data_IF_998510461720
#
_entry.id   IF_998510461720
#
_cell.length_a   1.000
_cell.length_b   1.000
_cell.length_c   1.000
_cell.angle_alpha   90.00
_cell.angle_beta   90.00
_cell.angle_gamma   90.00
#
_symmetry.space_group_name_H-M   'P 1'
#
loop_
_entity.id
_entity.type
_entity.pdbx_description
1 polymer ?
#
# COMPACT_ATOMS: atom_id res chain seq x y z
N UNK A 1 -5.56 16.41 -7.17
CA UNK A 1 -4.54 15.98 -7.12
C UNK A 1 -4.38 14.34 -7.44
N UNK A 2 -3.29 13.85 -8.39
CA UNK A 2 -3.52 12.15 -7.82
C UNK A 2 -1.89 11.50 -7.70
N UNK A 3 -1.62 11.01 -7.24
CA UNK A 3 -0.22 10.35 -6.33
C UNK A 3 -0.34 8.64 -6.78
N UNK A 4 0.52 8.35 -7.68
CA UNK A 4 1.27 7.24 -7.80
C UNK A 4 1.83 6.71 -7.50
N UNK A 5 2.48 5.61 -6.67
CA UNK A 5 3.70 5.06 -5.81
C UNK A 5 3.39 3.95 -5.77
N UNK A 6 4.32 3.54 -5.56
CA UNK A 6 4.60 1.98 -5.01
C UNK A 6 5.08 1.39 -3.46
N UNK A 7 4.03 0.70 -2.88
CA UNK A 7 4.14 0.32 -1.62
C UNK A 7 4.80 -1.60 -1.77
N UNK A 8 5.80 -1.37 -0.75
CA UNK A 8 6.31 -2.36 -0.74
C UNK A 8 5.86 -3.11 1.15
N UNK A 9 5.68 -4.28 0.73
CA UNK A 9 5.45 -5.09 2.13
C UNK A 9 5.94 -6.27 2.44
N UNK A 10 6.40 -6.65 3.38
CA UNK A 10 7.18 -7.46 3.73
C UNK A 10 6.63 -8.40 5.79
N UNK A 11 6.08 -9.55 5.15
CA UNK A 11 5.37 -10.28 6.54
C UNK A 11 5.90 -11.56 6.31
N UNK A 12 5.66 -12.35 7.63
CA UNK A 12 6.05 -13.87 8.02
C UNK A 12 4.76 -14.40 8.08
N UNK A 13 4.65 -15.90 7.29
CA UNK A 13 3.18 -16.38 6.77
C UNK A 13 4.14 -17.74 7.43
N UNK A 14 2.86 -18.70 7.83
CA UNK A 14 3.04 -20.24 8.17
C UNK A 14 1.94 -20.69 6.65
N UNK A 15 2.71 -21.11 6.27
CA UNK A 15 1.86 -22.35 4.96
C UNK A 15 2.91 -23.65 5.46
N UNK A 16 1.65 -24.93 5.79
CA UNK A 16 1.76 -26.37 5.84
C UNK A 16 2.57 -26.65 7.28
N UNK A 17 3.03 -25.77 8.12
CA UNK A 17 3.86 -25.96 9.17
C UNK A 17 5.36 -25.33 8.59
N UNK A 18 5.65 -24.62 7.64
CA UNK A 18 6.70 -24.59 7.06
C UNK A 18 6.26 -22.21 7.57
N UNK A 19 7.35 -21.75 8.07
CA UNK A 19 7.62 -20.16 7.62
C UNK A 19 7.94 -19.92 6.87
N UNK A 20 7.76 -18.29 5.86
CA UNK A 20 7.64 -18.10 4.86
C UNK A 20 7.83 -16.91 4.82
N UNK A 21 8.85 -16.04 4.44
CA UNK A 21 9.21 -14.27 4.35
C UNK A 21 8.26 -14.29 2.68
N UNK A 22 7.17 -13.16 3.12
CA UNK A 22 6.24 -13.22 2.22
C UNK A 22 6.40 -11.39 1.74
N UNK A 23 6.87 -11.12 0.72
CA UNK A 23 7.10 -10.14 0.03
C UNK A 23 6.58 -9.67 -1.13
N UNK A 24 5.92 -8.10 -1.34
CA UNK A 24 5.21 -7.91 -2.02
C UNK A 24 4.66 -6.58 -2.58
N UNK A 25 5.53 -6.21 -3.59
CA UNK A 25 5.73 -4.91 -4.22
C UNK A 25 4.40 -4.65 -5.38
N UNK A 26 3.97 -3.51 -4.83
CA UNK A 26 2.45 -3.12 -5.48
C UNK A 26 2.38 -1.79 -5.87
N UNK A 27 1.82 -1.56 -7.04
CA UNK A 27 1.00 0.08 -7.61
C UNK A 27 0.59 0.41 -6.73
N UNK A 28 0.55 1.35 -6.30
CA UNK A 28 -0.82 1.69 -5.63
C UNK A 28 -1.34 3.76 -6.26
N UNK A 29 -2.13 4.13 -5.98
CA UNK A 29 -2.67 4.95 -6.14
C UNK A 29 -3.45 6.03 -5.21
N UNK A 30 -3.07 7.15 -5.13
CA UNK A 30 -4.57 7.88 -4.25
C UNK A 30 -4.76 9.06 -4.87
N UNK A 31 -5.79 9.58 -4.35
CA UNK A 31 -6.80 10.97 -5.08
C UNK A 31 -6.89 11.69 -4.00
N UNK A 32 -6.76 13.34 -4.35
CA UNK A 32 -7.46 13.84 -3.71
C UNK A 32 -6.80 14.57 -2.63
N UNK A 33 -7.45 14.42 -1.30
CA UNK A 33 -6.88 14.65 0.26
C UNK A 33 -5.69 13.66 0.61
N UNK A 34 -5.92 12.15 0.42
CA UNK A 34 -5.16 11.30 0.78
C UNK A 34 -3.88 11.38 0.01
N UNK A 35 -3.88 12.01 -1.31
CA UNK A 35 -2.78 12.06 -2.81
C UNK A 35 -1.67 13.73 -1.94
N UNK A 36 -2.37 14.57 -1.37
CA UNK A 36 -1.60 15.72 -0.22
C UNK A 36 -1.26 15.24 0.62
N UNK A 37 -1.83 14.31 1.50
CA UNK A 37 -1.26 13.98 2.94
C UNK A 37 0.10 13.09 2.57
N UNK A 38 -0.01 12.17 1.32
CA UNK A 38 1.08 11.39 1.10
C UNK A 38 2.53 12.24 0.63
N UNK A 39 1.76 12.94 -0.30
CA UNK A 39 3.09 13.59 -0.63
C UNK A 39 3.87 14.70 0.10
N UNK A 40 3.65 14.86 1.26
CA UNK A 40 4.23 15.60 2.16
C UNK A 40 5.16 13.96 3.47
N UNK A 41 5.07 13.34 3.44
CA UNK A 41 5.08 12.24 4.09
C UNK A 41 6.79 11.61 3.51
N UNK A 42 7.43 11.29 4.74
CA UNK A 42 9.11 10.26 4.09
C UNK A 42 8.65 9.04 3.19
N UNK A 43 8.85 9.03 2.12
CA UNK A 43 8.83 7.74 1.33
C UNK A 43 9.45 6.41 1.84
N UNK A 44 10.08 6.79 2.94
CA UNK A 44 11.06 5.38 3.37
C UNK A 44 10.39 5.40 5.32
N UNK A 45 9.03 5.77 4.99
CA UNK A 45 8.52 5.80 6.29
C UNK A 45 7.71 4.64 6.38
N UNK A 46 7.06 3.67 8.02
CA UNK A 46 6.23 2.39 7.06
C UNK A 46 5.00 3.10 7.99
N UNK A 47 3.65 2.92 7.00
CA UNK A 47 2.78 3.41 7.50
C UNK A 47 1.52 2.20 7.13
N UNK A 48 0.55 2.44 7.63
CA UNK A 48 -0.80 1.13 7.80
C UNK A 48 -1.55 1.79 6.21
N UNK A 49 -1.67 1.02 5.31
CA UNK A 49 -2.91 1.78 4.17
C UNK A 49 -3.86 0.71 4.22
N UNK A 50 -5.22 1.72 3.78
CA UNK A 50 -6.62 1.33 4.08
C UNK A 50 -6.90 1.47 2.48
N UNK A 51 -7.51 0.79 1.69
CA UNK A 51 -8.23 0.84 0.58
C UNK A 51 -9.19 -0.22 0.25
N UNK A 52 -8.82 -0.28 -1.34
CA UNK A 52 -8.98 -1.19 -2.15
C UNK A 52 -8.37 -1.46 -3.33
N UNK A 53 -8.27 -2.74 -3.87
CA UNK A 53 -7.79 -3.41 -4.98
C UNK A 53 -8.96 -3.14 -6.37
N UNK A 54 -8.03 -2.68 -7.13
CA UNK A 54 -9.20 -2.18 -8.94
C UNK A 54 -8.65 -2.50 -9.89
N UNK A 55 -8.61 -2.79 -10.62
CA UNK A 55 -8.07 -3.33 -12.46
C UNK A 55 -7.71 -1.51 -12.49
N UNK A 56 -6.35 -1.61 -13.50
CA UNK A 56 -5.87 -0.77 -13.94
C UNK A 56 -6.67 -0.35 -14.63
N UNK A 57 -6.11 1.23 -15.03
CA UNK A 57 -6.76 1.88 -16.07
C UNK A 57 -6.53 1.20 -17.44
N UNK A 58 -5.25 0.89 -17.77
CA UNK A 58 -5.26 -0.29 -18.92
C UNK A 58 -5.84 -1.04 -19.06
N UNK A 59 -6.46 -1.91 -17.73
CA UNK A 59 -7.17 -3.03 -17.78
C UNK A 59 -5.86 -4.22 -17.74
N UNK A 60 -4.64 -3.67 -17.13
CA UNK A 60 -3.50 -5.11 -17.27
C UNK A 60 -3.30 -4.76 -15.73
N UNK A 61 -3.72 -5.99 -15.35
CA UNK A 61 -3.31 -5.96 -13.82
C UNK A 61 -4.25 -5.33 -13.04
N UNK A 62 -3.76 -4.87 -11.74
CA UNK A 62 -4.50 -4.43 -10.37
C UNK A 62 -3.65 -3.13 -9.87
N UNK A 63 -4.00 -1.88 -9.16
CA UNK A 63 -3.18 -0.96 -8.57
C UNK A 63 -4.32 -0.91 -6.89
N UNK A 64 -3.68 -0.64 -5.87
CA UNK A 64 -4.33 -0.66 -4.87
C UNK A 64 -4.55 0.59 -4.93
N UNK A 65 -5.79 1.06 -4.19
CA UNK A 65 -6.42 2.64 -4.08
C UNK A 65 -6.52 2.74 -2.92
N UNK A 66 -5.44 4.08 -2.38
CA UNK A 66 -5.16 4.39 -0.97
C UNK A 66 -6.55 5.40 -0.56
N UNK A 67 -7.25 4.74 0.41
CA UNK A 67 -8.49 5.43 0.86
C UNK A 67 -8.05 6.48 2.09
N UNK A 68 -6.69 5.40 2.71
CA UNK A 68 -6.68 6.00 4.12
C UNK A 68 -5.62 5.99 4.70
N UNK A 69 -4.95 6.63 5.04
CA UNK A 69 -3.15 6.44 5.63
C UNK A 69 -3.17 6.18 7.35
N UNK A 70 -3.35 5.10 7.82
CA UNK A 70 -3.41 4.89 9.40
C UNK A 70 -1.92 5.01 9.93
N UNK A 71 -1.10 5.72 11.19
CA UNK A 71 -0.19 5.98 11.65
C UNK A 71 0.59 4.66 12.22
N UNK A 72 1.76 4.11 11.77
CA UNK A 72 2.26 2.49 12.48
C UNK A 72 1.75 2.53 13.81
N UNK A 73 1.53 3.57 14.39
CA UNK A 73 1.42 2.81 15.90
C UNK A 73 -0.10 2.65 16.13
N UNK A 74 -0.66 2.66 15.60
CA UNK A 74 -2.16 1.99 15.39
C UNK A 74 -2.43 1.00 15.03
N UNK A 75 -1.43 0.20 14.55
CA UNK A 75 -1.18 -0.85 14.02
C UNK A 75 -0.69 -2.17 14.77
N UNK A 76 -0.25 -1.57 15.96
CA UNK A 76 0.41 -2.62 17.18
C UNK A 76 -0.68 -3.99 17.58
#
# INVERSE_FOLDING_TARGET
>A
MVLDLWLEHESKAKEAGIERVVQLRMKAVAFGAVAQTLAVQDLNTEYGFKGFMATSRNGKGVVFHIQELLPQSLIA
#
